data_IF_247128279586
#
_entry.id   IF_247128279586
#
_cell.length_a   1.000
_cell.length_b   1.000
_cell.length_c   1.000
_cell.angle_alpha   90.00
_cell.angle_beta   90.00
_cell.angle_gamma   90.00
#
_symmetry.space_group_name_H-M   'P 1'
#
loop_
_entity.id
_entity.type
_entity.pdbx_description
1 polymer ?
#
# COMPACT_ATOMS: atom_id res chain seq x y z
N UNK A 1 -3.82 12.00 0.89
CA UNK A 1 -2.87 12.64 0.94
C UNK A 1 -2.55 12.55 2.51
N UNK A 2 -1.03 12.35 2.69
CA UNK A 2 0.10 11.86 4.22
C UNK A 2 0.57 13.09 4.47
N UNK A 3 0.38 14.49 4.85
CA UNK A 3 1.05 15.19 5.75
C UNK A 3 2.04 15.07 6.63
N UNK A 4 1.70 14.29 7.50
CA UNK A 4 2.34 14.43 8.68
C UNK A 4 2.66 12.74 9.06
N UNK A 5 2.46 11.89 8.42
CA UNK A 5 2.64 10.29 8.40
C UNK A 5 1.68 10.06 9.61
N UNK A 6 0.68 10.44 10.04
CA UNK A 6 -0.54 10.01 10.90
C UNK A 6 -1.64 9.64 10.41
N UNK A 7 -1.84 9.93 9.09
CA UNK A 7 -3.50 10.71 9.07
C UNK A 7 -3.40 10.21 7.37
N UNK A 8 -4.24 9.98 7.03
CA UNK A 8 -5.19 9.93 5.63
C UNK A 8 -5.89 10.57 5.22
N UNK A 9 -6.10 11.14 4.24
CA UNK A 9 -7.50 12.44 4.12
C UNK A 9 -7.79 12.26 2.55
N UNK A 10 -8.89 12.55 2.45
CA UNK A 10 -9.51 12.38 0.83
C UNK A 10 -9.46 14.02 0.60
N UNK A 11 -9.72 14.61 -0.66
CA UNK A 11 -10.19 15.26 -1.17
C UNK A 11 -11.19 15.03 -2.47
N UNK A 12 -12.62 15.70 -2.73
CA UNK A 12 -13.25 15.25 -3.87
C UNK A 12 -13.86 16.14 -4.59
N UNK A 13 -13.79 16.67 -5.95
CA UNK A 13 -14.30 17.61 -6.77
C UNK A 13 -14.33 17.29 -8.09
N UNK A 14 -15.71 18.12 -8.60
CA UNK A 14 -16.10 17.59 -10.08
C UNK A 14 -15.19 17.80 -11.22
N UNK A 15 -13.89 18.96 -10.85
CA UNK A 15 -12.63 18.61 -11.83
C UNK A 15 -11.36 18.72 -11.01
N UNK A 16 -10.15 18.27 -11.73
CA UNK A 16 -9.02 17.87 -11.52
C UNK A 16 -8.36 19.56 -10.22
N UNK A 17 -8.46 20.68 -11.15
CA UNK A 17 -8.26 22.05 -10.78
C UNK A 17 -8.46 23.10 -9.29
N UNK A 18 -10.15 22.01 -8.94
CA UNK A 18 -11.13 22.09 -8.19
C UNK A 18 -10.73 21.64 -6.96
N UNK A 19 -9.85 20.00 -6.99
CA UNK A 19 -9.01 19.60 -5.91
C UNK A 19 -8.02 20.35 -4.81
N UNK A 20 -7.49 21.43 -5.42
CA UNK A 20 -6.69 22.45 -4.70
C UNK A 20 -7.57 23.15 -3.34
N UNK A 21 -8.91 23.31 -3.62
CA UNK A 21 -9.50 23.79 -3.27
C UNK A 21 -10.45 23.32 -2.15
N UNK A 22 -10.49 21.70 -2.79
CA UNK A 22 -11.12 21.04 -2.18
C UNK A 22 -11.01 20.67 -0.42
N UNK A 23 -12.18 20.36 0.44
CA UNK A 23 -12.06 19.93 2.01
C UNK A 23 -11.61 18.87 1.96
N UNK A 24 -10.39 18.55 2.91
CA UNK A 24 -10.20 17.55 3.19
C UNK A 24 -11.05 16.80 4.29
N UNK A 25 -11.13 14.97 3.91
CA UNK A 25 -11.87 14.48 4.84
C UNK A 25 -10.90 13.42 5.24
N UNK A 26 -10.68 13.71 6.60
CA UNK A 26 -9.78 12.51 7.21
C UNK A 26 -10.81 11.09 7.36
N UNK A 27 -10.31 9.96 6.28
CA UNK A 27 -10.65 8.54 6.63
C UNK A 27 -9.73 7.87 7.36
N UNK A 28 -8.38 8.01 8.06
CA UNK A 28 -7.83 7.18 8.92
C UNK A 28 -6.73 8.00 9.35
N UNK A 29 -6.25 7.51 10.75
CA UNK A 29 -5.89 8.35 11.57
C UNK A 29 -4.81 6.91 12.61
N UNK A 30 -3.93 7.39 12.89
CA UNK A 30 -2.71 5.89 13.30
C UNK A 30 -3.26 5.99 14.58
N UNK A 31 -3.80 6.49 15.70
CA UNK A 31 -4.88 5.98 16.39
C UNK A 31 -5.64 4.97 16.42
N UNK A 32 -6.35 5.48 15.43
CA UNK A 32 -7.75 4.12 15.02
C UNK A 32 -7.34 2.54 15.52
N UNK A 33 -6.16 2.12 15.27
CA UNK A 33 -6.29 0.87 15.11
C UNK A 33 -4.71 0.66 15.32
N UNK A 34 -4.24 -0.17 16.08
CA UNK A 34 -3.10 -0.26 16.79
C UNK A 34 -2.08 -1.19 15.62
N UNK A 35 -2.37 -1.64 14.59
CA UNK A 35 -1.69 -2.22 13.31
C UNK A 35 -0.97 -1.63 12.66
N UNK A 36 -1.51 -0.12 12.72
CA UNK A 36 -1.50 0.63 11.45
C UNK A 36 -1.31 2.32 12.32
N UNK A 37 -0.41 2.09 13.65
CA UNK A 37 0.09 3.06 14.77
C UNK A 37 0.59 4.47 13.85
N UNK A 38 1.36 4.34 12.96
CA UNK A 38 2.05 4.94 12.38
C UNK A 38 2.74 5.18 10.69
N UNK A 39 3.60 5.79 9.85
CA UNK A 39 3.94 6.48 8.78
C UNK A 39 2.65 5.72 7.81
N UNK A 40 1.41 6.13 7.74
CA UNK A 40 0.83 6.28 6.74
C UNK A 40 0.90 6.73 5.44
N UNK A 41 1.75 5.91 4.41
CA UNK A 41 2.57 6.26 3.20
C UNK A 41 1.46 5.47 2.49
N UNK A 42 1.98 6.09 1.32
CA UNK A 42 1.72 6.32 -0.70
C UNK A 42 0.44 5.57 -0.50
N UNK A 43 -1.05 6.27 0.02
CA UNK A 43 -2.16 5.68 -0.25
C UNK A 43 -2.50 5.77 -1.73
N UNK A 44 -2.96 4.53 -2.26
CA UNK A 44 -3.58 4.34 -3.92
C UNK A 44 -4.96 4.57 -3.82
N UNK A 45 -5.94 4.66 -5.04
CA UNK A 45 -7.48 3.78 -5.08
C UNK A 45 -7.29 3.27 -5.93
N UNK A 46 -7.92 2.19 -5.69
CA UNK A 46 -8.11 1.08 -6.84
C UNK A 46 -9.94 0.74 -6.60
N UNK A 47 -10.11 0.36 -8.03
CA UNK A 47 -11.45 -0.53 -7.98
C UNK A 47 -10.88 -1.76 -8.69
N UNK A 48 -11.33 -3.37 -7.72
CA UNK A 48 -11.49 -4.32 -7.54
C UNK A 48 -12.49 -4.89 -7.94
N UNK A 49 -13.24 -5.59 -9.17
CA UNK A 49 -14.61 -5.94 -8.70
C UNK A 49 -15.73 -5.21 -8.47
N UNK A 50 -15.69 -4.07 -9.39
CA UNK A 50 -16.46 -3.28 -9.00
C UNK A 50 -16.66 -2.76 -7.65
N UNK A 51 -15.42 -2.50 -6.82
CA UNK A 51 -15.75 -1.96 -5.37
C UNK A 51 -14.07 -1.41 -5.19
N UNK A 52 -14.56 -0.19 -4.30
CA UNK A 52 -12.98 0.82 -4.07
C UNK A 52 -12.56 0.19 -3.19
N UNK A 53 -11.08 0.15 -3.23
CA UNK A 53 -9.96 0.04 -1.97
C UNK A 53 -8.72 1.32 -1.92
N UNK A 54 -8.59 1.05 -0.86
CA UNK A 54 -7.21 2.31 -0.76
C UNK A 54 -5.72 0.96 -0.28
N UNK A 55 -5.09 1.02 -1.00
CA UNK A 55 -3.79 0.16 -0.79
C UNK A 55 -2.66 1.75 0.28
N UNK A 56 -2.02 1.12 1.14
CA UNK A 56 -1.22 2.24 1.71
C UNK A 56 -0.51 1.66 2.42
N UNK A 57 0.90 1.84 2.91
CA UNK A 57 1.66 1.69 3.93
C UNK A 57 1.51 1.84 5.16
N UNK A 58 1.72 0.99 5.91
CA UNK A 58 2.08 1.43 7.65
C UNK A 58 2.85 0.44 8.38
N UNK A 59 3.19 1.27 9.49
CA UNK A 59 3.75 0.08 10.60
C UNK A 59 3.03 0.53 12.35
N UNK A 60 3.14 -0.76 13.00
CA UNK A 60 2.30 -0.31 14.40
C UNK A 60 3.03 0.36 15.11
N UNK A 61 4.43 1.03 14.79
CA UNK A 61 4.91 1.75 15.84
C UNK A 61 6.62 2.34 15.24
N UNK A 62 7.68 1.28 14.74
CA UNK A 62 8.84 1.57 14.28
C UNK A 62 8.92 1.44 12.62
N UNK A 63 9.78 2.26 11.85
CA UNK A 63 9.95 1.98 10.33
C UNK A 63 10.05 0.58 9.97
N UNK A 64 11.20 -0.21 10.30
CA UNK A 64 11.39 -1.36 10.00
C UNK A 64 10.50 -2.51 10.34
N UNK A 65 9.06 -1.88 10.29
CA UNK A 65 8.09 -2.72 10.42
C UNK A 65 6.91 -2.53 9.59
N UNK A 66 7.79 -1.35 8.79
CA UNK A 66 6.67 -0.90 7.45
C UNK A 66 5.90 -2.11 6.59
N UNK A 67 5.17 -2.14 6.28
CA UNK A 67 3.99 -3.15 5.59
C UNK A 67 3.06 -2.74 4.82
N UNK A 68 2.20 -3.30 3.66
CA UNK A 68 1.79 -3.06 2.52
C UNK A 68 -0.12 -3.40 3.34
N UNK A 69 -0.91 -2.33 3.27
CA UNK A 69 -2.27 -2.58 3.97
C UNK A 69 -3.07 -1.92 2.47
N UNK A 70 -4.39 -2.66 3.16
CA UNK A 70 -5.41 -2.29 1.95
C UNK A 70 -6.68 -2.17 2.92
N UNK A 71 -7.63 -1.21 3.04
CA UNK A 71 -8.55 -1.03 3.58
C UNK A 71 -9.81 -0.91 2.43
N UNK A 72 -11.23 -1.43 2.37
CA UNK A 72 -12.34 -1.98 1.50
C UNK A 72 -13.68 -0.65 2.00
N UNK A 73 -13.71 0.11 0.89
CA UNK A 73 -15.30 0.86 1.31
C UNK A 73 -16.16 -0.19 1.29
N UNK A 74 -17.35 -0.32 2.21
CA UNK A 74 -18.12 -0.71 2.16
C UNK A 74 -19.56 -0.62 0.96
N UNK A 75 -20.25 -1.72 0.62
CA UNK A 75 -21.43 -1.31 -0.56
C UNK A 75 -22.27 0.20 -0.65
N UNK A 76 -22.17 0.56 -1.08
CA UNK A 76 -22.87 1.43 -1.12
C UNK A 76 -22.27 3.04 -0.21
N UNK A 77 -21.16 2.93 0.45
CA UNK A 77 -20.71 3.35 1.17
C UNK A 77 -19.85 4.68 0.52
N UNK A 78 -19.88 6.26 1.17
CA UNK A 78 -19.26 7.25 1.17
C UNK A 78 -17.34 7.29 1.21
N UNK A 79 -16.59 7.50 0.06
CA UNK A 79 -15.47 7.49 0.14
C UNK A 79 -14.76 8.32 1.12
N UNK A 80 -15.74 9.62 1.20
CA UNK A 80 -15.28 10.88 2.42
C UNK A 80 -15.61 10.65 3.44
N UNK A 81 -16.38 9.37 3.74
CA UNK A 81 -16.95 8.67 5.34
C UNK A 81 -15.74 7.75 5.96
N UNK A 82 -15.53 8.30 6.87
CA UNK A 82 -13.94 7.32 7.62
C UNK A 82 -14.65 6.35 7.71
N UNK A 83 -16.26 6.34 8.71
CA UNK A 83 -16.95 5.12 9.18
C UNK A 83 -17.37 4.29 8.03
N UNK A 84 -17.18 4.69 6.33
CA UNK A 84 -17.47 3.51 5.60
C UNK A 84 -16.27 2.85 4.82
N UNK A 85 -14.98 3.08 5.60
CA UNK A 85 -13.83 2.22 5.27
C UNK A 85 -14.05 0.79 6.00
N UNK A 86 -13.62 -0.03 5.61
CA UNK A 86 -12.81 -1.34 6.65
C UNK A 86 -11.61 -0.88 7.34
N UNK A 87 -11.66 -1.62 8.50
CA UNK A 87 -10.10 -1.83 9.57
C UNK A 87 -9.55 -2.08 8.21
N UNK A 88 -7.96 -1.38 7.89
CA UNK A 88 -7.16 -1.90 7.43
C UNK A 88 -6.11 -3.21 7.41
N UNK A 89 -6.25 -4.00 6.50
CA UNK A 89 -6.14 -5.55 6.69
C UNK A 89 -4.35 -5.29 6.08
N UNK A 90 -3.42 -6.05 6.40
CA UNK A 90 -2.12 -6.41 6.10
C UNK A 90 -2.34 -7.05 4.71
N UNK A 91 -1.63 -6.98 3.58
CA UNK A 91 -1.34 -7.55 2.21
C UNK A 91 -0.49 -9.13 2.85
N UNK A 92 -1.11 -10.29 2.92
CA UNK A 92 -0.36 -11.46 2.83
C UNK A 92 0.02 -12.51 1.81
N UNK A 93 1.00 -13.29 1.95
CA UNK A 93 1.31 -14.11 0.84
C UNK A 93 0.11 -15.28 0.50
N UNK A 94 0.06 -16.41 -0.45
CA UNK A 94 -0.74 -17.13 -0.58
C UNK A 94 -1.30 -18.27 0.67
N UNK A 95 -0.28 -18.75 1.65
CA UNK A 95 -0.26 -19.45 2.63
C UNK A 95 -0.69 -18.67 4.08
N UNK A 96 -0.56 -17.12 3.90
CA UNK A 96 -1.34 -16.01 4.98
C UNK A 96 0.15 -15.86 5.62
N UNK A 97 1.06 -16.02 5.34
CA UNK A 97 2.47 -15.09 5.66
C UNK A 97 2.51 -14.15 5.65
N UNK A 98 3.38 -13.43 6.10
CA UNK A 98 3.61 -11.46 5.56
C UNK A 98 4.92 -11.58 4.45
N UNK A 99 4.45 -10.40 3.58
CA UNK A 99 5.11 -10.76 2.67
C UNK A 99 6.73 -10.79 2.45
N UNK A 100 7.20 -9.85 3.95
CA UNK A 100 8.67 -9.77 4.20
C UNK A 100 8.89 -10.16 5.70
N UNK A 101 9.71 -10.24 6.26
CA UNK A 101 9.98 -10.79 8.02
C UNK A 101 10.15 -9.34 8.70
N UNK A 102 9.49 -8.67 9.00
CA UNK A 102 9.18 -7.30 9.92
C UNK A 102 10.53 -7.13 10.82
N UNK A 103 11.37 -6.10 10.43
CA UNK A 103 12.69 -5.75 11.26
C UNK A 103 13.79 -6.50 10.52
N UNK A 104 13.58 -6.39 9.38
CA UNK A 104 14.84 -7.00 8.26
C UNK A 104 14.31 -6.66 7.53
N UNK A 105 12.83 -5.89 6.59
CA UNK A 105 12.46 -5.91 5.53
C UNK A 105 11.44 -5.31 5.55
N UNK A 106 11.19 -3.65 4.97
CA UNK A 106 9.83 -3.42 4.79
C UNK A 106 9.05 -3.43 3.18
N UNK A 107 8.03 -3.61 3.80
CA UNK A 107 6.51 -3.40 1.85
C UNK A 107 6.31 -2.08 2.26
N UNK A 108 6.38 -1.26 0.50
CA UNK A 108 5.46 -0.28 0.68
C UNK A 108 5.29 -0.14 -0.93
N UNK A 109 4.02 1.35 -1.07
CA UNK A 109 4.25 1.45 -2.41
C UNK A 109 3.13 0.34 -3.34
N UNK A 110 2.37 -0.14 -2.96
CA UNK A 110 1.92 -1.28 -3.80
C UNK A 110 0.55 -0.32 -4.39
N UNK A 111 1.28 -1.13 -5.35
CA UNK A 111 0.25 -0.47 -6.86
C UNK A 111 -0.71 -1.69 -7.39
N UNK A 112 -2.21 -1.45 -7.64
CA UNK A 112 -2.81 -2.81 -8.40
C UNK A 112 -3.43 -2.35 -9.72
N UNK A 113 -2.98 -3.51 -10.59
CA UNK A 113 -3.82 -3.31 -11.77
C UNK A 113 -4.31 -4.75 -12.54
N UNK A 114 -4.93 -4.66 -13.93
CA UNK A 114 -5.73 -5.85 -14.14
C UNK A 114 -5.09 -6.09 -15.62
N UNK A 115 -5.16 -7.17 -16.20
CA UNK A 115 -4.30 -7.53 -17.12
C UNK A 115 -5.22 -9.23 -17.38
N UNK A 116 -5.77 -9.34 -18.81
CA UNK A 116 -6.38 -10.73 -19.40
C UNK A 116 -7.10 -11.22 -18.20
N UNK A 117 -8.18 -10.11 -17.01
CA UNK A 117 -9.25 -10.60 -16.62
C UNK A 117 -8.47 -11.00 -15.02
N UNK A 118 -7.31 -10.86 -14.81
CA UNK A 118 -6.50 -11.10 -13.25
C UNK A 118 -6.30 -9.58 -12.90
N UNK A 119 -6.50 -9.66 -11.30
CA UNK A 119 -5.90 -8.59 -10.79
C UNK A 119 -4.14 -8.69 -10.05
N UNK A 120 -3.28 -7.99 -10.56
CA UNK A 120 -2.17 -8.12 -10.13
C UNK A 120 -1.64 -6.73 -9.08
N UNK A 121 -0.63 -6.57 -8.15
CA UNK A 121 -0.29 -6.22 -7.11
C UNK A 121 1.39 -5.99 -7.43
N UNK A 122 2.05 -4.89 -7.82
CA UNK A 122 3.40 -4.32 -7.53
C UNK A 122 3.41 -3.72 -6.38
N UNK A 123 5.08 -4.20 -6.06
CA UNK A 123 5.51 -3.20 -4.63
C UNK A 123 7.00 -3.09 -4.77
N UNK A 124 6.74 -1.92 -3.72
CA UNK A 124 8.32 -2.01 -3.38
C UNK A 124 8.81 -2.81 -1.91
N UNK A 125 9.94 -3.80 -1.87
CA UNK A 125 10.39 -4.45 -0.80
C UNK A 125 11.90 -4.13 -0.70
N UNK A 126 12.08 -3.74 0.14
CA UNK A 126 13.69 -3.23 0.74
C UNK A 126 14.01 -4.15 1.97
N UNK A 127 15.32 -4.95 1.73
CA UNK A 127 16.25 -5.44 2.89
C UNK A 127 16.86 -4.58 3.60
N UNK A 128 17.04 -4.66 4.60
CA UNK A 128 18.05 -3.59 5.41
C UNK A 128 19.02 -4.55 6.45
N UNK A 129 18.78 -6.18 6.76
CA UNK A 129 19.49 -6.94 7.13
C UNK A 129 19.49 -8.96 6.66
N UNK A 130 20.63 -9.13 6.74
CA UNK A 130 21.79 -8.82 7.34
C UNK A 130 22.86 -7.86 6.70
N UNK A 131 22.36 -7.42 5.74
CA UNK A 131 22.75 -6.67 4.16
C UNK A 131 21.83 -5.80 3.64
N UNK A 132 21.92 -4.42 3.81
CA UNK A 132 20.93 -3.88 2.88
C UNK A 132 21.20 -3.92 1.49
N UNK A 133 20.03 -4.52 0.41
CA UNK A 133 19.68 -4.71 -0.72
C UNK A 133 19.77 -3.52 -1.29
N UNK A 134 19.27 -2.65 -0.87
CA UNK A 134 17.93 -1.54 -1.65
C UNK A 134 16.97 -1.74 -1.79
N UNK A 135 15.64 -1.21 -2.36
CA UNK A 135 14.75 -1.34 -2.57
C UNK A 135 14.71 -2.21 -4.21
N UNK A 136 13.60 -3.34 -4.33
CA UNK A 136 13.47 -4.06 -5.26
C UNK A 136 11.93 -3.98 -5.23
N UNK A 137 11.36 -4.13 -6.61
CA UNK A 137 9.93 -4.10 -7.22
C UNK A 137 9.68 -5.70 -7.21
N UNK A 138 8.77 -6.18 -6.82
CA UNK A 138 7.90 -7.48 -6.60
C UNK A 138 6.87 -7.14 -7.29
N UNK A 139 5.95 -8.50 -7.93
CA UNK A 139 5.02 -8.66 -8.42
C UNK A 139 4.46 -10.18 -7.68
N UNK A 140 3.16 -9.85 -7.75
CA UNK A 140 2.12 -10.97 -7.56
C UNK A 140 0.96 -10.91 -8.09
N UNK A 141 0.19 -12.18 -8.58
CA UNK A 141 -1.59 -12.07 -8.55
C UNK A 141 -2.39 -11.80 -7.44
N UNK A 142 -3.35 -10.79 -7.01
CA UNK A 142 -3.93 -10.38 -6.11
C UNK A 142 -5.20 -11.37 -6.40
N UNK A 143 -5.89 -11.41 -4.97
CA UNK A 143 -7.01 -12.25 -5.01
C UNK A 143 -8.26 -11.73 -4.84
N UNK A 144 -9.11 -10.89 -6.29
CA UNK A 144 -9.73 -10.15 -6.57
C UNK A 144 -10.97 -10.48 -5.10
N UNK A 145 -11.42 -11.62 -4.42
CA UNK A 145 -12.20 -11.40 -3.67
C UNK A 145 -12.02 -11.55 -1.85
N UNK A 146 -10.25 -11.33 -1.85
CA UNK A 146 -9.63 -10.84 -0.94
C UNK A 146 -8.37 -10.13 -1.35
N UNK A 147 -8.73 -8.66 -1.44
CA UNK A 147 -7.47 -7.94 -2.02
C UNK A 147 -6.48 -7.55 -1.40
N UNK A 148 -6.62 -8.35 0.03
CA UNK A 148 -5.52 -8.97 1.55
C UNK A 148 -4.64 -9.92 1.46
N UNK A 149 -5.13 -10.68 0.16
CA UNK A 149 -4.52 -11.85 -0.33
C UNK A 149 -3.60 -12.14 -1.45
N UNK A 150 -2.47 -12.33 -1.73
CA UNK A 150 -1.95 -13.06 -2.99
C UNK A 150 -2.55 -13.88 -3.01
N UNK A 151 -2.65 -14.60 -4.70
CA UNK A 151 -2.58 -16.30 -5.51
C UNK A 151 -1.62 -16.73 -5.48
N UNK A 152 -0.50 -15.77 -6.10
CA UNK A 152 0.56 -16.29 -6.00
C UNK A 152 1.81 -16.26 -5.33
N UNK A 153 3.08 -16.89 -5.57
CA UNK A 153 4.32 -15.98 -4.49
C UNK A 153 4.79 -14.86 -5.62
N UNK A 154 5.07 -14.21 -4.28
CA UNK A 154 6.37 -12.94 -4.80
C UNK A 154 6.93 -13.29 -6.07
N UNK A 155 7.34 -12.76 -6.79
CA UNK A 155 8.90 -12.54 -8.22
C UNK A 155 8.73 -11.47 -7.92
N UNK A 156 10.16 -10.97 -8.16
CA UNK A 156 11.29 -10.15 -8.38
C UNK A 156 11.09 -9.64 -9.74
N UNK A 157 10.21 -8.72 -10.17
CA UNK A 157 10.27 -7.74 -11.51
C UNK A 157 11.34 -6.66 -11.41
N UNK A 158 11.99 -6.20 -10.88
CA UNK A 158 12.98 -5.23 -10.94
C UNK A 158 13.69 -5.32 -9.82
N UNK A 159 15.35 -5.17 -10.28
CA UNK A 159 16.33 -4.44 -9.23
C UNK A 159 17.13 -3.50 -9.50
N UNK A 160 17.89 -2.21 -8.36
CA UNK A 160 18.27 -1.61 -8.56
C UNK A 160 20.21 -1.84 -8.86
N UNK A 161 19.87 -2.99 -10.00
CA UNK A 161 21.65 -3.39 -10.68
C UNK A 161 21.34 -2.35 -11.90
N UNK A 162 20.76 -1.75 -12.79
CA UNK A 162 21.17 -0.76 -13.41
C UNK A 162 21.65 0.80 -13.51
N UNK A 163 22.24 1.08 -14.05
CA UNK A 163 23.69 2.48 -13.92
C UNK A 163 22.70 3.87 -13.69
N UNK A 164 20.85 3.99 -13.98
CA UNK A 164 20.02 4.34 -13.79
C UNK A 164 19.30 4.20 -12.31
N UNK A 165 19.56 3.09 -11.72
CA UNK A 165 18.69 3.05 -10.97
C UNK A 165 19.88 2.56 -9.74
N UNK A 166 21.40 1.98 -9.74
CA UNK A 166 21.99 2.08 -8.90
C UNK A 166 22.73 3.01 -8.23
N UNK A 167 21.86 3.76 -7.57
CA UNK A 167 22.74 5.37 -6.90
C UNK A 167 22.68 5.12 -5.51
N UNK A 168 23.35 6.31 -4.56
CA UNK A 168 23.82 6.36 -3.65
C UNK A 168 22.23 5.20 -2.44
N UNK A 169 21.55 5.31 -2.68
CA UNK A 169 20.28 4.76 -1.81
C UNK A 169 19.86 3.16 -1.91
N UNK A 170 20.51 2.73 -3.61
CA UNK A 170 20.19 1.22 -3.95
C UNK A 170 18.58 1.10 -4.67
N UNK A 171 17.50 2.35 -4.71
CA UNK A 171 16.15 1.84 -4.51
C UNK A 171 15.96 2.16 -5.78
N UNK A 172 14.68 1.26 -6.16
CA UNK A 172 13.77 1.22 -6.90
C UNK A 172 12.33 1.03 -6.30
N UNK A 173 11.82 2.16 -6.39
CA UNK A 173 10.71 2.33 -5.88
C UNK A 173 9.30 3.00 -7.18
N UNK A 174 8.31 2.83 -6.69
CA UNK A 174 6.81 3.41 -7.77
C UNK A 174 5.54 3.01 -7.42
#
# INVERSE_FOLDING_TARGET
>A
DADDNHTLYIREADTIPELVNAEEKLILDSTTYPHVGNLLWAPEFHEINGKLYIFHAATPDEFFKEESHVMELREGGNPSCKEDWSEPKRVVCPDGSDLCEAGKEITLDMTCFEWEGDYYVIWSQRQFLPKDLGAWLYIAKLNPQEPWKLLTDPVVLLKPDYGWSNNHTFVVEG
#
